data_IF_941451798424
#
_entry.id   IF_941451798424
#
_cell.length_a   1.000
_cell.length_b   1.000
_cell.length_c   1.000
_cell.angle_alpha   90.00
_cell.angle_beta   90.00
_cell.angle_gamma   90.00
#
_symmetry.space_group_name_H-M   'P 1'
#
loop_
_entity.id
_entity.type
_entity.pdbx_description
1 polymer ?
#
# COMPACT_ATOMS: atom_id res chain seq x y z
N UNK A 1 -31.21 9.62 -8.66
CA UNK A 1 -31.04 9.69 -7.50
C UNK A 1 -30.04 8.96 -6.93
N UNK A 2 -28.59 9.71 -6.74
CA UNK A 2 -27.66 8.97 -6.25
C UNK A 2 -27.73 8.55 -4.11
N UNK A 3 -28.06 7.04 -4.37
CA UNK A 3 -28.14 6.85 -3.03
C UNK A 3 -27.29 7.10 -1.97
N UNK A 4 -27.53 7.55 -1.17
CA UNK A 4 -26.02 7.91 0.09
C UNK A 4 -25.85 6.32 0.28
N UNK A 5 -24.37 6.03 0.49
CA UNK A 5 -23.99 4.74 1.00
C UNK A 5 -23.92 4.82 2.04
N UNK A 6 -24.40 3.67 3.26
CA UNK A 6 -24.56 3.90 4.32
C UNK A 6 -24.17 2.42 4.85
N UNK A 7 -22.52 2.75 5.50
CA UNK A 7 -21.63 1.78 6.29
C UNK A 7 -21.94 1.92 7.36
N UNK A 8 -21.25 0.70 8.01
CA UNK A 8 -21.19 0.11 9.67
C UNK A 8 -19.91 1.37 10.05
N UNK A 9 -19.84 1.54 11.23
CA UNK A 9 -18.43 2.51 11.61
C UNK A 9 -17.52 1.09 11.94
N UNK A 10 -16.50 2.11 11.47
CA UNK A 10 -15.00 1.39 11.33
C UNK A 10 -14.42 1.09 12.84
N UNK A 11 -13.89 -0.13 12.91
CA UNK A 11 -13.27 -0.75 14.43
C UNK A 11 -12.00 -0.77 14.39
N UNK A 12 -11.68 -1.80 13.79
CA UNK A 12 -10.52 -2.99 13.36
C UNK A 12 -9.69 -2.21 12.76
N UNK A 13 -8.64 -1.40 13.04
CA UNK A 13 -7.15 -0.44 12.00
C UNK A 13 -6.16 -1.34 12.22
N UNK A 14 -5.83 -1.75 10.81
CA UNK A 14 -4.07 -2.25 11.25
C UNK A 14 -2.82 -1.05 10.63
N UNK A 15 -1.57 -1.17 11.18
CA UNK A 15 -0.94 -0.50 10.00
C UNK A 15 0.13 -1.38 9.81
N UNK A 16 0.58 -1.43 8.79
CA UNK A 16 1.37 -2.57 9.05
C UNK A 16 2.57 -2.16 7.86
N UNK A 17 4.06 -2.22 8.68
CA UNK A 17 5.22 -2.04 8.23
C UNK A 17 6.01 -3.06 8.19
N UNK A 18 7.25 -2.64 6.73
CA UNK A 18 8.26 -3.98 6.77
C UNK A 18 7.37 -4.95 5.82
N UNK A 19 6.40 -5.29 5.11
CA UNK A 19 6.18 -6.14 4.58
C UNK A 19 6.93 -6.59 3.83
N UNK A 20 8.04 -5.20 2.91
CA UNK A 20 9.67 -5.08 2.67
C UNK A 20 10.35 -5.02 3.65
N UNK A 21 11.36 -5.75 4.54
CA UNK A 21 12.27 -5.40 5.04
C UNK A 21 13.23 -4.39 5.11
N UNK A 22 13.54 -3.67 3.62
CA UNK A 22 14.24 -2.76 3.64
C UNK A 22 13.59 -1.79 3.07
N UNK A 23 12.57 -1.29 3.13
CA UNK A 23 11.12 -0.36 2.90
C UNK A 23 11.09 0.33 4.64
N UNK A 24 12.05 1.43 4.99
CA UNK A 24 12.73 1.78 6.03
C UNK A 24 11.68 2.72 7.25
N UNK A 25 10.85 3.27 6.04
CA UNK A 25 9.58 4.23 6.59
C UNK A 25 8.83 3.68 7.34
N UNK A 26 8.26 2.38 6.61
CA UNK A 26 6.86 1.55 7.39
C UNK A 26 7.39 0.91 8.23
N UNK A 27 8.71 0.05 8.61
CA UNK A 27 9.44 -0.32 9.50
C UNK A 27 9.64 0.90 11.21
N UNK A 28 10.01 2.04 10.35
CA UNK A 28 10.38 2.93 11.71
C UNK A 28 9.34 3.13 11.84
N UNK A 29 8.37 3.95 11.92
CA UNK A 29 7.17 3.90 11.95
C UNK A 29 6.09 3.34 12.63
N UNK A 30 6.31 2.23 12.23
CA UNK A 30 5.42 1.32 13.46
C UNK A 30 6.45 0.41 14.67
N UNK A 31 7.99 0.16 14.63
CA UNK A 31 8.46 0.39 15.49
C UNK A 31 8.44 1.41 16.77
N UNK A 32 7.94 2.79 16.15
CA UNK A 32 7.69 3.75 17.28
C UNK A 32 5.98 3.39 17.46
N UNK A 33 5.62 3.20 16.75
CA UNK A 33 4.30 3.27 17.74
C UNK A 33 3.52 2.10 18.32
N UNK A 34 4.54 0.93 18.02
CA UNK A 34 4.27 -0.14 19.27
C UNK A 34 4.78 0.43 20.48
N UNK A 35 5.42 1.33 20.63
CA UNK A 35 6.18 1.84 21.92
C UNK A 35 5.51 2.63 22.36
N UNK A 36 4.80 3.45 21.58
CA UNK A 36 4.23 5.10 21.76
C UNK A 36 3.23 5.21 20.47
N UNK A 37 1.48 4.95 20.89
CA UNK A 37 0.60 4.76 20.68
C UNK A 37 -0.23 6.28 19.87
N UNK A 38 0.49 7.00 21.08
CA UNK A 38 -0.69 8.46 21.03
C UNK A 38 -0.65 9.56 19.98
N UNK A 39 0.45 8.80 18.66
CA UNK A 39 -0.05 9.72 17.47
C UNK A 39 -1.26 8.93 16.56
N UNK A 40 -1.19 7.66 16.95
CA UNK A 40 -1.88 7.26 15.61
C UNK A 40 -3.54 6.88 16.37
N UNK A 41 -3.71 7.14 17.86
CA UNK A 41 -4.59 7.35 18.68
C UNK A 41 -6.51 7.58 18.05
N UNK A 42 -7.22 7.48 17.82
CA UNK A 42 -8.17 7.95 17.87
C UNK A 42 -9.59 7.55 18.67
N UNK A 43 -10.05 8.53 18.98
CA UNK A 43 -11.60 7.91 20.33
C UNK A 43 -12.28 6.68 19.37
N UNK A 44 -12.39 5.49 20.05
CA UNK A 44 -13.18 4.90 19.16
C UNK A 44 -12.58 3.83 18.10
N UNK A 45 -11.50 4.22 18.12
CA UNK A 45 -10.87 3.16 17.45
C UNK A 45 -9.70 2.40 18.00
N UNK A 46 -9.80 1.03 17.37
CA UNK A 46 -8.61 0.10 17.37
C UNK A 46 -7.67 -0.04 16.86
N UNK A 47 -6.45 1.12 16.68
CA UNK A 47 -5.45 1.10 15.68
C UNK A 47 -4.59 0.25 16.26
N UNK A 48 -3.97 -0.67 15.66
CA UNK A 48 -3.30 -2.31 15.61
C UNK A 48 -1.39 -1.64 14.82
N UNK A 49 -0.38 -1.15 14.61
CA UNK A 49 0.62 -1.26 14.04
C UNK A 49 1.22 -2.81 14.55
N UNK A 50 1.44 -2.94 12.97
CA UNK A 50 2.14 -4.59 13.59
C UNK A 50 3.49 -4.80 12.54
N UNK A 51 4.29 -5.13 12.31
CA UNK A 51 5.72 -5.35 11.96
C UNK A 51 5.34 -6.94 11.39
N UNK A 52 4.49 -7.07 9.65
CA UNK A 52 4.75 -8.05 9.14
C UNK A 52 5.95 -9.15 8.67
N UNK A 53 7.07 -8.76 8.38
CA UNK A 53 8.25 -9.55 7.78
C UNK A 53 9.28 -9.14 8.99
N UNK A 54 9.59 -9.49 10.18
CA UNK A 54 10.26 -9.11 11.14
C UNK A 54 11.91 -9.94 10.86
N UNK A 55 11.44 -10.85 9.99
CA UNK A 55 12.83 -11.81 9.64
C UNK A 55 13.68 -11.12 8.65
N UNK A 56 12.83 -10.28 7.66
CA UNK A 56 13.51 -9.63 6.51
C UNK A 56 13.81 -8.13 7.11
N UNK A 57 13.26 -7.40 8.03
CA UNK A 57 13.71 -5.98 8.53
C UNK A 57 14.92 -6.38 9.33
N UNK A 58 15.17 -7.48 10.30
CA UNK A 58 16.55 -7.80 10.97
C UNK A 58 17.48 -7.36 10.23
N UNK A 59 16.92 -8.12 8.58
CA UNK A 59 18.27 -8.30 7.74
C UNK A 59 18.51 -7.51 6.86
N UNK A 60 17.69 -6.34 6.83
CA UNK A 60 17.48 -5.04 5.77
C UNK A 60 17.21 -5.57 4.51
N UNK A 61 16.43 -6.81 4.49
CA UNK A 61 16.47 -7.25 3.20
C UNK A 61 14.86 -6.70 2.58
N UNK A 62 14.71 -7.34 1.27
CA UNK A 62 12.98 -7.00 0.68
C UNK A 62 12.46 -8.25 1.40
N UNK A 63 12.87 -9.72 1.55
CA UNK A 63 12.15 -10.72 2.12
C UNK A 63 13.38 -11.39 2.04
N UNK A 64 12.74 -13.30 2.64
CA UNK A 64 14.22 -14.32 3.11
C UNK A 64 13.28 -15.29 2.00
N UNK A 65 12.25 -15.47 1.77
CA UNK A 65 12.47 -17.14 0.42
C UNK A 65 11.81 -16.66 -0.63
N UNK A 66 10.55 -15.39 -0.24
CA UNK A 66 9.32 -14.93 -1.65
C UNK A 66 8.78 -13.86 -1.48
N UNK A 67 8.40 -13.26 -2.07
CA UNK A 67 8.07 -11.36 -1.61
C UNK A 67 6.76 -11.73 -1.23
N UNK A 68 6.67 -11.50 0.17
CA UNK A 68 5.76 -11.67 1.38
C UNK A 68 3.69 -10.94 0.62
N UNK A 69 4.13 -9.36 -0.31
CA UNK A 69 3.57 -9.21 -0.65
C UNK A 69 2.93 -10.01 -2.05
N UNK A 70 2.87 -10.95 -2.51
CA UNK A 70 2.53 -11.96 -3.36
C UNK A 70 1.94 -13.07 -2.72
N UNK A 71 1.88 -13.44 -1.89
CA UNK A 71 1.27 -14.76 -1.39
C UNK A 71 0.21 -14.72 -0.28
N UNK A 72 -0.89 -13.86 -0.27
CA UNK A 72 -1.79 -13.69 -0.18
C UNK A 72 -3.36 -14.32 -0.61
N UNK A 73 -2.80 -14.96 -2.08
CA UNK A 73 -3.68 -15.55 -2.61
C UNK A 73 -4.96 -16.82 -1.66
N UNK A 74 -5.89 -17.44 -1.68
CA UNK A 74 -6.61 -18.06 -1.03
C UNK A 74 -5.94 -19.82 -1.07
N UNK A 75 -4.76 -19.69 -2.70
CA UNK A 75 -4.18 -21.12 -2.05
C UNK A 75 -3.08 -21.45 -1.25
N UNK A 76 -2.03 -20.09 -1.10
CA UNK A 76 -1.12 -20.01 -0.26
C UNK A 76 -1.63 -20.21 1.36
N UNK A 77 -3.10 -19.03 1.35
CA UNK A 77 -3.37 -19.29 3.09
C UNK A 77 -3.72 -20.29 3.52
N UNK A 78 -4.14 -21.19 2.13
CA UNK A 78 -5.11 -22.41 3.16
C UNK A 78 -3.90 -23.89 2.97
N UNK A 79 -2.63 -23.35 2.17
CA UNK A 79 -1.63 -24.46 2.09
C UNK A 79 -1.33 -25.68 3.62
N UNK A 80 -1.33 -26.68 3.46
CA UNK A 80 -0.77 -27.40 4.57
C UNK A 80 0.97 -27.25 5.51
N UNK A 81 0.72 -26.79 6.69
CA UNK A 81 2.01 -26.37 7.17
C UNK A 81 2.76 -27.73 7.27
N UNK A 82 4.27 -27.31 6.61
CA UNK A 82 5.21 -27.75 6.46
C UNK A 82 6.46 -27.48 7.04
N UNK A 83 7.62 -28.03 7.20
CA UNK A 83 8.70 -27.09 7.58
C UNK A 83 9.80 -26.68 6.28
N UNK A 84 9.22 -27.44 4.66
CA UNK A 84 9.53 -26.85 3.33
C UNK A 84 9.09 -25.28 3.03
N UNK A 85 8.29 -25.18 3.50
CA UNK A 85 7.29 -23.45 2.94
C UNK A 85 8.26 -23.06 2.70
N UNK A 86 8.15 -21.88 2.08
CA UNK A 86 8.41 -20.67 2.21
C UNK A 86 7.96 -19.71 3.91
N UNK A 87 9.06 -19.35 3.86
CA UNK A 87 8.99 -18.16 5.39
C UNK A 87 7.90 -17.33 5.19
N UNK A 88 8.02 -16.50 3.74
CA UNK A 88 6.70 -16.01 3.72
C UNK A 88 5.36 -16.06 3.73
N UNK A 89 5.48 -17.91 3.12
CA UNK A 89 3.74 -17.80 2.98
C UNK A 89 3.69 -18.71 4.44
N UNK A 90 4.22 -19.17 5.67
CA UNK A 90 3.75 -19.36 6.85
C UNK A 90 3.80 -18.04 7.72
N UNK A 91 4.28 -17.03 7.60
CA UNK A 91 4.10 -15.78 7.88
C UNK A 91 2.81 -15.32 7.29
N UNK A 92 2.12 -15.18 5.73
CA UNK A 92 1.23 -14.75 5.45
C UNK A 92 0.05 -15.59 6.03
N UNK A 93 0.06 -16.76 6.38
CA UNK A 93 -0.99 -17.43 7.07
C UNK A 93 -1.02 -16.97 8.81
N UNK A 94 -0.04 -16.59 9.18
CA UNK A 94 -0.43 -16.25 10.72
C UNK A 94 -0.69 -14.70 10.43
N UNK A 95 -0.66 -13.78 9.66
CA UNK A 95 -1.20 -12.72 9.17
C UNK A 95 -2.67 -12.63 9.46
N UNK A 96 -2.43 -13.64 8.24
CA UNK A 96 -4.11 -13.90 7.86
C UNK A 96 -5.01 -14.11 9.27
N UNK A 97 -4.78 -15.11 10.32
CA UNK A 97 -5.20 -15.43 11.13
C UNK A 97 -5.53 -14.79 12.35
N UNK A 98 -4.48 -13.35 12.38
CA UNK A 98 -4.61 -12.35 13.07
C UNK A 98 -5.17 -11.29 12.54
N UNK A 99 -5.43 -10.74 11.41
CA UNK A 99 -5.82 -9.86 10.60
C UNK A 99 -7.30 -10.30 10.15
N UNK A 100 -7.46 -11.00 9.42
CA UNK A 100 -8.21 -11.81 8.82
C UNK A 100 -8.75 -12.59 9.47
N UNK A 101 -10.08 -13.86 8.69
CA UNK A 101 -9.36 -14.30 7.78
C UNK A 101 -9.83 -13.89 6.17
N UNK A 102 -8.78 -13.47 5.26
CA UNK A 102 -9.36 -12.88 4.09
C UNK A 102 -10.71 -13.26 3.45
N UNK A 103 -11.86 -12.22 3.23
CA UNK A 103 -12.95 -12.48 2.79
C UNK A 103 -13.96 -12.57 3.74
N UNK A 104 -13.82 -13.07 5.30
CA UNK A 104 -14.63 -13.02 5.81
C UNK A 104 -15.13 -11.87 6.62
N UNK A 105 -16.07 -11.97 7.40
CA UNK A 105 -16.78 -10.72 8.49
C UNK A 105 -15.92 -10.37 9.77
N UNK A 106 -14.72 -11.57 10.09
CA UNK A 106 -14.47 -11.03 11.04
C UNK A 106 -13.02 -10.57 10.70
N UNK A 107 -12.68 -10.18 9.18
CA UNK A 107 -11.23 -9.82 8.85
C UNK A 107 -11.43 -8.23 9.75
N UNK A 108 -10.16 -7.58 9.44
CA UNK A 108 -9.92 -6.17 9.45
C UNK A 108 -10.43 -5.20 8.82
N UNK A 109 -11.26 -4.21 9.43
CA UNK A 109 -12.07 -3.46 8.69
C UNK A 109 -10.92 -2.54 7.51
N UNK A 110 -9.65 -1.72 7.92
CA UNK A 110 -8.96 -1.29 7.54
C UNK A 110 -7.27 -1.69 7.82
N UNK A 111 -6.63 -1.88 6.69
CA UNK A 111 -5.44 -2.33 6.67
C UNK A 111 -4.61 -1.53 5.56
N UNK A 112 -3.79 -0.10 6.35
CA UNK A 112 -2.73 0.60 6.04
C UNK A 112 -1.53 -0.36 5.74
N UNK A 113 -1.22 -0.35 4.59
CA UNK A 113 0.39 -0.92 4.21
C UNK A 113 1.23 -0.31 3.96
N UNK A 114 2.27 0.35 4.32
CA UNK A 114 3.33 1.14 4.23
C UNK A 114 4.73 0.04 3.30
N UNK A 115 4.53 0.76 2.43
CA UNK A 115 5.98 1.18 0.77
C UNK A 115 6.54 1.97 0.85
N UNK A 116 7.84 1.37 0.83
CA UNK A 116 8.71 3.03 0.11
C UNK A 116 8.97 2.66 -1.08
N UNK A 117 9.15 3.15 -2.13
CA UNK A 117 9.74 3.33 -3.54
C UNK A 117 10.72 4.17 -4.39
N UNK A 118 11.66 3.45 -4.82
CA UNK A 118 13.05 4.18 -5.18
C UNK A 118 12.65 5.18 -6.58
N UNK A 119 11.49 5.32 -7.12
CA UNK A 119 10.61 5.73 -8.12
C UNK A 119 10.52 7.46 -7.77
N UNK A 120 10.50 8.27 -8.70
CA UNK A 120 10.08 9.34 -7.79
C UNK A 120 8.88 9.65 -7.98
N UNK A 121 7.81 8.87 -7.07
CA UNK A 121 6.27 9.23 -6.80
C UNK A 121 5.86 10.05 -6.24
N UNK A 122 6.79 10.58 -5.49
CA UNK A 122 6.14 11.05 -4.16
C UNK A 122 4.96 10.74 -3.83
N UNK A 123 4.24 11.35 -2.43
CA UNK A 123 3.27 10.69 -2.08
C UNK A 123 1.89 9.92 -3.13
N UNK A 124 1.81 9.00 -3.20
CA UNK A 124 0.84 7.91 -3.64
C UNK A 124 -0.23 7.20 -2.72
N UNK A 125 -1.20 6.49 -3.36
CA UNK A 125 -2.22 6.15 -2.42
C UNK A 125 -2.88 5.28 -3.70
N UNK A 126 -3.04 3.30 -3.04
CA UNK A 126 -3.08 2.79 -3.99
C UNK A 126 -4.31 1.80 -3.49
N UNK A 127 -5.09 2.33 -4.79
CA UNK A 127 -6.61 1.96 -4.73
C UNK A 127 -6.89 0.25 -5.50
N UNK A 128 -6.95 -0.83 -5.00
CA UNK A 128 -7.68 -1.96 -5.64
C UNK A 128 -8.97 -2.14 -5.95
N UNK A 129 -9.95 -1.20 -5.85
CA UNK A 129 -11.61 -1.48 -5.99
C UNK A 129 -12.10 -0.04 -6.62
N UNK A 130 -12.62 0.54 -8.05
CA UNK A 130 -12.59 1.53 -8.40
C UNK A 130 -14.57 1.79 -7.87
N UNK A 131 -15.37 1.07 -7.30
CA UNK A 131 -16.43 0.95 -6.43
C UNK A 131 -16.27 1.15 -5.11
N UNK A 132 -15.60 0.94 -4.28
CA UNK A 132 -15.21 1.60 -3.34
C UNK A 132 -15.40 2.82 -2.77
N UNK A 133 -16.29 3.26 -2.55
CA UNK A 133 -17.24 4.87 -2.31
C UNK A 133 -16.23 5.03 -1.12
N UNK A 134 -16.22 4.51 0.05
CA UNK A 134 -16.11 4.63 1.19
C UNK A 134 -13.51 5.02 0.89
N UNK A 135 -13.33 4.61 0.86
CA UNK A 135 -11.68 4.51 0.15
C UNK A 135 -11.51 5.53 -0.88
N UNK A 136 -12.72 5.66 -1.94
CA UNK A 136 -12.66 6.89 -3.13
C UNK A 136 -12.97 8.52 -1.64
N UNK A 137 -13.84 8.65 -0.92
CA UNK A 137 -13.89 9.43 -0.18
C UNK A 137 -12.47 9.59 1.18
N UNK A 138 -11.98 8.58 1.50
CA UNK A 138 -11.09 8.55 2.09
C UNK A 138 -9.68 9.35 1.34
N UNK A 139 -9.37 8.89 0.21
CA UNK A 139 -8.42 9.32 -0.66
C UNK A 139 -8.61 10.93 -1.15
N UNK A 140 -10.08 10.94 -1.10
CA UNK A 140 -10.86 12.34 -1.82
C UNK A 140 -9.98 13.59 -0.02
N UNK A 141 -10.38 12.87 0.84
CA UNK A 141 -9.98 13.65 2.24
C UNK A 141 -8.67 14.10 2.16
N UNK A 142 -7.94 12.94 1.94
CA UNK A 142 -6.49 12.96 1.92
C UNK A 142 -5.66 13.61 1.34
N UNK A 143 -5.77 13.98 -0.13
CA UNK A 143 -5.74 14.82 -1.21
C UNK A 143 -5.83 16.07 -0.75
N UNK A 144 -7.30 16.42 -0.56
CA UNK A 144 -7.37 17.88 -0.05
C UNK A 144 -7.15 18.12 1.30
N UNK A 145 -6.77 17.58 2.32
CA UNK A 145 -6.18 18.02 3.04
C UNK A 145 -4.63 18.35 3.37
N UNK A 146 -3.93 17.59 1.99
CA UNK A 146 -2.58 17.53 1.93
C UNK A 146 -2.00 18.43 1.20
N UNK A 147 -3.02 19.04 -0.05
CA UNK A 147 -2.98 20.37 -0.85
C UNK A 147 -2.31 21.41 -0.25
N UNK A 148 -1.16 22.05 -0.86
CA UNK A 148 -1.17 22.25 -2.56
C UNK A 148 0.40 20.65 -2.45
N UNK A 149 0.23 20.15 -1.36
CA UNK A 149 1.36 18.58 -1.73
C UNK A 149 0.41 17.64 -2.74
N UNK A 150 1.03 17.37 -3.80
CA UNK A 150 0.52 16.19 -4.63
C UNK A 150 0.31 14.78 -3.72
N UNK A 151 -0.76 14.19 -3.81
CA UNK A 151 -0.88 12.89 -3.08
C UNK A 151 -1.67 12.54 -4.37
N UNK A 152 -1.11 11.72 -5.14
CA UNK A 152 -1.35 10.71 -6.67
C UNK A 152 -2.07 9.49 -6.23
N UNK A 153 -3.07 8.80 -6.64
CA UNK A 153 -3.81 7.51 -6.77
C UNK A 153 -3.51 6.77 -7.68
N UNK A 154 -3.25 5.34 -7.68
CA UNK A 154 -2.73 4.72 -8.58
C UNK A 154 -3.50 3.46 -8.67
N UNK A 155 -4.44 3.26 -9.39
CA UNK A 155 -5.77 2.17 -9.27
C UNK A 155 -5.03 0.67 -10.05
N UNK A 156 -4.88 0.02 -9.14
CA UNK A 156 -4.41 -1.81 -9.78
C UNK A 156 -5.97 -2.33 -10.04
N UNK A 157 -6.65 -1.80 -10.95
CA UNK A 157 -7.82 -2.71 -10.78
C UNK A 157 -7.63 -3.63 -12.50
N UNK A 158 -7.68 -4.98 -12.51
CA UNK A 158 -7.13 -5.91 -13.78
C UNK A 158 -7.74 -7.07 -13.53
N UNK A 159 -8.68 -7.53 -14.16
CA UNK A 159 -8.93 -8.68 -14.26
C UNK A 159 -8.09 -10.43 -13.88
N UNK A 160 -7.25 -9.90 -14.66
CA UNK A 160 -6.04 -10.79 -14.50
C UNK A 160 -5.49 -10.91 -13.33
N UNK A 161 -5.32 -9.91 -12.57
CA UNK A 161 -4.35 -9.35 -11.14
C UNK A 161 -5.45 -10.61 -10.24
N UNK A 162 -4.35 -11.27 -10.21
CA UNK A 162 -5.28 -11.99 -8.88
C UNK A 162 -4.01 -11.10 -7.30
N UNK A 163 -4.93 -10.24 -6.69
CA UNK A 163 -4.68 -9.50 -4.94
C UNK A 163 -4.26 -11.10 -4.61
N UNK A 164 -3.09 -10.90 -4.50
CA UNK A 164 -2.66 -11.79 -3.24
C UNK A 164 -0.91 -10.69 -2.28
N UNK A 165 -1.89 -9.54 -2.29
CA UNK A 165 -1.32 -8.27 -1.01
C UNK A 165 -1.76 -8.83 0.02
N UNK A 166 -0.40 -8.53 0.92
CA UNK A 166 -0.98 -8.15 2.80
C UNK A 166 -1.83 -7.39 2.83
N UNK A 167 -2.24 -6.51 2.33
CA UNK A 167 -3.38 -5.84 2.94
C UNK A 167 -4.76 -6.42 2.03
N UNK A 168 -4.78 -7.25 1.37
CA UNK A 168 -6.48 -7.63 0.69
C UNK A 168 -6.65 -8.49 1.91
N UNK A 169 -6.77 -9.03 2.89
CA UNK A 169 -7.32 -9.48 3.77
C UNK A 169 -8.28 -8.53 4.75
N UNK A 170 -8.22 -7.46 4.66
CA UNK A 170 -8.78 -6.71 5.30
C UNK A 170 -10.25 -5.82 3.99
N UNK A 171 -10.89 -5.82 4.79
CA UNK A 171 -12.73 -5.52 4.56
C UNK A 171 -12.41 -4.06 3.23
N UNK A 172 -11.69 -3.16 3.58
CA UNK A 172 -11.16 -1.73 3.37
C UNK A 172 -9.61 -1.98 3.22
N UNK A 173 -8.69 -2.62 1.95
CA UNK A 173 -6.90 -2.30 1.61
C UNK A 173 -6.68 -1.17 1.01
N UNK A 174 -5.92 -0.38 1.77
CA UNK A 174 -5.40 0.64 1.44
C UNK A 174 -3.58 0.46 1.13
N UNK A 175 -3.20 0.53 0.27
CA UNK A 175 -1.45 1.14 0.15
C UNK A 175 -1.27 2.10 0.28
N UNK A 176 -0.16 2.70 1.10
CA UNK A 176 0.39 4.12 1.24
C UNK A 176 1.77 4.03 0.79
N UNK A 177 2.16 4.50 -0.32
CA UNK A 177 3.25 4.58 -1.13
C UNK A 177 4.26 6.13 -1.00
N UNK A 178 5.38 5.77 -0.78
CA UNK A 178 5.91 7.07 -0.52
C UNK A 178 7.78 6.99 -0.78
N UNK A 179 8.01 8.12 -1.79
CA UNK A 179 9.22 7.85 -2.55
C UNK A 179 9.38 9.16 -3.57
N UNK A 180 10.63 8.99 -3.93
CA UNK A 180 11.68 8.55 -3.72
C UNK A 180 12.51 8.11 -2.90
N UNK A 181 12.90 6.99 -2.34
CA UNK A 181 13.24 6.54 -1.15
C UNK A 181 14.49 5.30 -1.73
N UNK A 182 15.99 5.68 -1.49
CA UNK A 182 16.37 3.96 -1.52
C UNK A 182 16.38 3.26 -0.48
N UNK A 183 16.09 2.00 -0.60
CA UNK A 183 15.88 1.08 0.32
C UNK A 183 17.05 1.03 0.92
N UNK A 184 16.98 0.67 2.46
CA UNK A 184 17.51 0.66 3.44
C UNK A 184 18.35 1.83 3.91
N UNK A 185 17.64 2.90 3.30
CA UNK A 185 17.69 4.64 3.56
C UNK A 185 16.67 5.06 4.41
N UNK A 186 16.73 6.11 5.83
CA UNK A 186 15.26 6.43 6.38
C UNK A 186 15.71 7.88 6.02
N UNK A 187 14.83 8.40 5.18
CA UNK A 187 15.15 10.16 5.01
C UNK A 187 13.37 11.10 5.48
N UNK A 188 14.12 11.61 6.63
CA UNK A 188 13.43 12.58 7.26
C UNK A 188 12.11 12.87 6.55
N UNK A 189 12.22 14.01 5.59
CA UNK A 189 10.63 14.38 4.59
C UNK A 189 10.17 12.98 4.17
N UNK A 190 10.74 12.13 3.73
CA UNK A 190 9.44 11.10 3.09
C UNK A 190 9.23 10.39 4.27
N UNK A 191 9.46 10.43 5.87
CA UNK A 191 9.10 10.14 7.09
C UNK A 191 7.76 10.66 7.54
N UNK A 192 7.87 12.35 7.34
CA UNK A 192 7.04 13.51 7.58
C UNK A 192 5.73 12.90 6.84
N UNK A 193 5.89 12.76 5.21
CA UNK A 193 5.33 13.04 3.89
C UNK A 193 4.00 11.55 4.62
N UNK A 194 4.80 10.45 4.98
CA UNK A 194 4.17 9.20 5.16
C UNK A 194 3.07 9.24 6.25
N UNK A 195 3.34 9.97 7.64
CA UNK A 195 3.00 10.22 8.60
C UNK A 195 1.62 11.01 8.44
N UNK A 196 2.38 12.46 7.70
CA UNK A 196 0.95 13.13 7.49
C UNK A 196 -0.01 12.08 6.66
N UNK A 197 -0.17 11.97 5.55
CA UNK A 197 -0.42 10.58 4.83
C UNK A 197 -2.10 9.98 5.85
N UNK A 198 -1.07 9.32 6.79
CA UNK A 198 -1.92 8.59 7.69
C UNK A 198 -2.61 9.01 8.82
N UNK A 199 -2.06 10.15 9.14
CA UNK A 199 -2.79 11.31 10.06
C UNK A 199 -4.19 11.67 9.22
N UNK A 200 -4.35 12.04 8.46
CA UNK A 200 -5.51 12.48 7.55
C UNK A 200 -6.34 11.13 7.29
N UNK A 201 -5.76 10.17 6.98
CA UNK A 201 -6.44 8.80 6.83
C UNK A 201 -7.09 8.31 8.19
N UNK A 202 -6.52 8.20 9.32
CA UNK A 202 -6.66 8.06 10.93
C UNK A 202 -8.25 8.79 11.15
N UNK A 203 -7.67 10.58 10.60
CA UNK A 203 -8.73 11.56 10.95
C UNK A 203 -10.20 11.23 10.36
N UNK A 204 -9.79 10.70 8.99
CA UNK A 204 -10.86 10.60 7.90
C UNK A 204 -12.31 9.55 8.77
N UNK A 205 -11.12 8.41 9.36
CA UNK A 205 -12.08 7.42 9.59
C UNK A 205 -13.28 7.90 11.42
N UNK A 206 -11.99 8.28 11.79
CA UNK A 206 -12.96 9.06 13.37
C UNK A 206 -13.83 9.94 12.76
N UNK A 207 -13.75 10.93 11.75
CA UNK A 207 -15.07 11.79 11.38
C UNK A 207 -16.37 11.09 10.59
N UNK A 208 -15.94 9.84 9.89
CA UNK A 208 -16.46 9.15 9.78
C UNK A 208 -17.61 8.03 10.81
N UNK A 209 -16.80 8.14 11.38
CA UNK A 209 -17.33 7.09 12.66
C UNK A 209 -18.55 8.13 14.02
N UNK A 210 -17.94 9.45 13.38
CA UNK A 210 -18.92 10.14 14.53
C UNK A 210 -20.10 11.08 13.30
N UNK A 211 -20.11 10.14 12.62
CA UNK A 211 -21.43 10.62 11.74
C UNK A 211 -21.45 11.79 10.88
N UNK A 212 -20.23 12.51 10.64
CA UNK A 212 -19.33 13.46 9.31
C UNK A 212 -20.32 12.65 8.12
N UNK A 213 -21.40 13.48 7.32
CA UNK A 213 -21.75 13.40 6.34
C UNK A 213 -20.63 13.94 5.24
N UNK A 214 -20.42 12.97 4.06
CA UNK A 214 -19.26 13.42 3.07
C UNK A 214 -20.32 13.55 1.89
N UNK A 215 -20.09 14.48 1.38
CA UNK A 215 -20.74 15.05 0.11
C UNK A 215 -20.41 13.96 -0.63
N UNK A 216 -20.66 13.79 -1.88
CA UNK A 216 -20.30 13.43 -3.47
C UNK A 216 -18.78 13.74 -4.03
N UNK A 217 -18.39 13.41 -4.11
CA UNK A 217 -16.91 13.67 -4.63
C UNK A 217 -15.96 12.84 -5.72
N UNK A 218 -15.52 13.50 -6.50
CA UNK A 218 -14.26 12.70 -7.71
C UNK A 218 -12.93 12.79 -7.49
N UNK A 219 -12.19 11.52 -7.71
CA UNK A 219 -10.94 11.73 -7.71
C UNK A 219 -10.08 11.27 -9.18
N UNK A 220 -8.84 11.90 -9.58
CA UNK A 220 -8.37 11.55 -10.43
C UNK A 220 -7.27 10.24 -10.46
N UNK A 221 -7.57 9.81 -10.85
CA UNK A 221 -6.68 8.38 -10.69
C UNK A 221 -5.50 7.75 -11.56
N UNK A 222 -4.69 7.06 -11.60
CA UNK A 222 -3.68 6.35 -12.37
C UNK A 222 -4.04 5.26 -12.69
N UNK A 223 -4.99 4.65 -14.00
CA UNK A 223 -5.51 3.36 -13.78
C UNK A 223 -4.01 2.41 -14.53
N UNK A 224 -3.86 1.16 -13.49
CA UNK A 224 -3.01 0.44 -14.88
C UNK A 224 -3.18 -0.11 -16.11
N UNK A 225 -2.46 -0.25 -17.43
CA UNK A 225 -3.07 -0.54 -18.30
C UNK A 225 -1.95 -2.35 -18.47
N UNK A 226 -0.60 -1.93 -18.34
CA UNK A 226 0.20 -2.90 -18.75
C UNK A 226 1.91 -2.37 -18.04
N UNK A 227 2.50 -3.48 -17.80
CA UNK A 227 4.07 -3.38 -17.55
C UNK A 227 4.54 -3.38 -18.52
N UNK A 228 6.21 -2.32 -19.01
CA UNK A 228 6.93 -2.97 -20.10
C UNK A 228 8.21 -2.81 -18.88
N UNK A 229 8.58 -4.00 -19.77
CA UNK A 229 10.02 -4.24 -19.59
C UNK A 229 11.22 -3.89 -19.84
N UNK A 230 12.61 -3.91 -19.37
CA UNK A 230 13.20 -3.81 -19.66
C UNK A 230 14.20 -4.43 -21.21
N UNK A 231 14.29 -3.49 -22.30
CA UNK A 231 14.97 -4.06 -23.10
C UNK A 231 16.27 -5.28 -22.86
N UNK A 232 16.08 -5.99 -23.39
CA UNK A 232 16.87 -7.60 -23.19
C UNK A 232 17.77 -7.76 -24.25
N UNK A 233 18.68 -8.53 -23.56
CA UNK A 233 19.86 -9.44 -24.65
C UNK A 233 19.19 -10.48 -24.82
N UNK A 234 19.83 -11.69 -25.68
CA UNK A 234 19.52 -12.61 -25.74
C UNK A 234 19.59 -13.87 -25.00
N UNK A 235 20.60 -12.88 -23.41
CA UNK A 235 20.97 -13.83 -22.61
C UNK A 235 20.02 -13.75 -21.58
N UNK A 236 19.06 -12.32 -21.87
CA UNK A 236 18.09 -12.37 -21.12
C UNK A 236 18.48 -11.11 -19.99
N UNK A 237 19.62 -10.38 -20.15
CA UNK A 237 20.02 -9.27 -19.32
C UNK A 237 19.60 -7.90 -20.19
N UNK A 238 19.57 -7.01 -19.43
CA UNK A 238 19.20 -5.92 -19.65
C UNK A 238 20.18 -4.97 -20.51
N UNK A 239 19.49 -4.47 -21.30
CA UNK A 239 20.10 -4.19 -22.36
C UNK A 239 20.14 -2.61 -23.05
N UNK A 240 19.08 -2.20 -22.19
CA UNK A 240 18.99 -0.36 -21.99
C UNK A 240 18.74 -0.09 -21.06
N UNK A 241 18.88 1.39 -20.33
CA UNK A 241 18.47 1.94 -19.04
C UNK A 241 17.23 2.73 -19.18
N UNK A 242 16.39 3.26 -18.70
CA UNK A 242 15.34 4.57 -18.86
C UNK A 242 16.22 5.51 -19.08
N UNK A 243 15.69 5.88 -19.92
CA UNK A 243 16.16 7.32 -21.03
C UNK A 243 16.49 8.65 -20.20
N UNK A 244 16.85 9.57 -19.59
CA UNK A 244 17.27 10.74 -18.81
C UNK A 244 16.38 11.29 -18.65
N UNK A 245 15.56 11.69 -19.59
CA UNK A 245 14.33 12.68 -19.96
C UNK A 245 12.87 11.97 -19.57
N UNK A 246 12.98 10.23 -18.96
CA UNK A 246 11.78 9.51 -18.40
C UNK A 246 12.50 9.49 -16.99
N UNK A 247 13.47 9.46 -16.68
CA UNK A 247 14.16 8.99 -14.92
C UNK A 247 13.20 9.29 -13.92
N UNK A 248 12.90 10.67 -13.97
CA UNK A 248 12.48 11.14 -12.90
C UNK A 248 10.33 11.36 -13.38
N UNK A 249 10.56 11.68 -14.54
CA UNK A 249 8.88 12.35 -15.25
C UNK A 249 7.85 10.72 -14.71
N UNK A 250 6.69 11.33 -13.97
CA UNK A 250 5.84 10.73 -13.22
C UNK A 250 4.20 11.10 -14.06
N UNK A 251 4.09 11.89 -14.92
CA UNK A 251 3.05 12.25 -15.48
C UNK A 251 2.12 12.02 -16.76
N UNK A 252 3.13 12.00 -18.15
CA UNK A 252 2.72 11.64 -19.50
C UNK A 252 4.11 11.72 -20.15
N UNK A 253 3.74 9.99 -20.54
CA UNK A 253 4.67 9.90 -22.10
C UNK A 253 3.98 10.23 -22.89
N UNK A 254 4.63 10.90 -24.00
CA UNK A 254 3.95 11.24 -25.71
C UNK A 254 4.36 10.64 -26.79
N UNK A 255 3.27 10.21 -27.59
CA UNK A 255 4.36 9.48 -28.34
C UNK A 255 4.96 10.08 -29.48
N UNK A 256 6.64 9.85 -28.67
CA UNK A 256 8.04 10.44 -30.09
C UNK A 256 8.99 9.48 -29.97
N UNK A 257 9.81 10.06 -31.31
CA UNK A 257 10.51 9.19 -31.92
C UNK A 257 11.46 8.02 -31.18
N UNK A 258 11.78 7.74 -30.06
CA UNK A 258 12.31 6.46 -29.82
C UNK A 258 11.98 5.00 -29.79
N UNK A 259 11.20 5.04 -30.76
CA UNK A 259 10.45 3.40 -31.82
C UNK A 259 11.74 3.63 -33.60
N UNK A 260 12.34 4.64 -33.42
CA UNK A 260 13.07 3.98 -34.41
C UNK A 260 14.88 3.95 -33.94
N UNK A 261 15.36 2.42 -34.47
CA UNK A 261 16.19 2.37 -34.79
C UNK A 261 17.66 2.26 -34.75
N UNK A 262 18.78 1.46 -33.76
CA UNK A 262 19.37 1.24 -34.41
C UNK A 262 19.99 -0.13 -33.90
#
# INVERSE_FOLDING_TARGET
MTSCVAEEPIKKIAIFGGTHGNELTGVFLVTHWLKNGAEVHRAGLEVKPFITNPRAVEKCTRYIDCDLNRVFDLENLSKEMSEDLPYEVRRAQEINHLFGPKNSDDAYDVVFDLHNTTSNMGCTLILEDSRNDFLIQMFHYIKTCMAPLPCSVYLIEHPSLKYATTRSIAKYPVGIEVGPQPHGVLRADILDQMRRMLKHALDFIQRFNEGKEFPPCAIDVYKIMEKVDYPRNESGDVAAVIHPNLQEEVTRVRDGPSRTER
#
